data_IF_860682337373
#
_entry.id   IF_860682337373
#
_cell.length_a   1.000
_cell.length_b   1.000
_cell.length_c   1.000
_cell.angle_alpha   90.00
_cell.angle_beta   90.00
_cell.angle_gamma   90.00
#
_symmetry.space_group_name_H-M   'P 1'
#
loop_
_entity.id
_entity.type
_entity.pdbx_description
1 polymer ?
#
# COMPACT_ATOMS: atom_id res chain seq x y z
N UNK A 1 -5.24 25.42 -23.56
CA UNK A 1 -5.44 24.14 -24.67
C UNK A 1 -5.32 22.74 -24.00
N UNK A 2 -4.57 22.70 -23.46
CA UNK A 2 -3.85 21.05 -22.94
C UNK A 2 -4.71 20.22 -22.01
N UNK A 3 -4.62 22.07 -21.05
CA UNK A 3 -5.47 21.31 -19.61
C UNK A 3 -6.78 20.88 -19.68
N UNK A 4 -7.99 20.91 -20.59
CA UNK A 4 -9.03 21.31 -20.38
C UNK A 4 -9.16 19.62 -20.58
N UNK A 5 -8.52 19.57 -22.59
CA UNK A 5 -8.63 17.75 -22.98
C UNK A 5 -7.90 17.02 -21.78
N UNK A 6 -6.63 17.18 -21.01
CA UNK A 6 -6.92 15.91 -19.79
C UNK A 6 -7.43 15.80 -19.15
N UNK A 7 -8.51 16.92 -18.55
CA UNK A 7 -9.68 16.87 -17.38
C UNK A 7 -10.33 16.19 -18.42
N UNK A 8 -10.40 16.20 -19.51
CA UNK A 8 -11.90 15.31 -19.98
C UNK A 8 -11.61 13.67 -20.19
N UNK A 9 -10.09 13.59 -20.31
CA UNK A 9 -9.25 12.28 -20.48
C UNK A 9 -9.37 11.52 -19.08
N UNK A 10 -9.31 12.05 -18.35
CA UNK A 10 -9.31 11.71 -17.02
C UNK A 10 -10.66 11.40 -16.39
N UNK A 11 -11.76 12.27 -16.69
CA UNK A 11 -13.11 11.99 -16.02
C UNK A 11 -14.06 10.65 -17.00
N UNK A 12 -13.08 10.64 -18.28
CA UNK A 12 -13.72 9.21 -19.11
C UNK A 12 -13.21 8.18 -18.64
N UNK A 13 -11.96 8.30 -18.47
CA UNK A 13 -11.30 6.96 -17.88
C UNK A 13 -11.81 6.52 -16.48
N UNK A 14 -12.14 7.86 -15.69
CA UNK A 14 -12.77 7.52 -14.35
C UNK A 14 -14.53 6.88 -14.49
N UNK A 15 -15.15 7.70 -15.62
CA UNK A 15 -16.66 6.69 -15.49
C UNK A 15 -16.35 5.60 -16.45
N UNK A 16 -15.70 5.11 -17.19
CA UNK A 16 -15.50 3.89 -17.91
C UNK A 16 -14.91 2.84 -16.76
N UNK A 17 -14.39 3.11 -15.63
CA UNK A 17 -13.97 2.19 -15.12
C UNK A 17 -15.33 1.93 -14.03
N UNK A 18 -15.99 2.79 -13.86
CA UNK A 18 -17.41 2.55 -13.12
C UNK A 18 -18.40 1.44 -13.83
N UNK A 19 -18.06 1.23 -15.54
CA UNK A 19 -19.19 0.86 -16.34
C UNK A 19 -19.30 -0.47 -15.98
N UNK A 20 -20.91 -1.28 -15.96
CA UNK A 20 -21.11 -2.75 -16.12
C UNK A 20 -20.21 -3.00 -17.40
N UNK A 21 -20.13 -2.56 -18.41
CA UNK A 21 -19.63 -3.31 -19.72
C UNK A 21 -18.22 -3.60 -19.15
N UNK A 22 -17.76 -4.64 -19.11
CA UNK A 22 -16.32 -4.81 -18.76
C UNK A 22 -15.24 -4.67 -20.07
N UNK A 23 -15.68 -5.08 -21.23
CA UNK A 23 -15.22 -4.36 -22.60
C UNK A 23 -14.30 -2.89 -21.92
N UNK A 24 -15.05 -1.51 -21.30
CA UNK A 24 -15.09 -0.76 -21.24
C UNK A 24 -13.89 -0.20 -20.09
N UNK A 25 -14.16 -1.19 -19.32
CA UNK A 25 -13.34 -1.31 -17.41
C UNK A 25 -12.18 -1.71 -18.14
N UNK A 26 -12.03 -2.94 -18.76
CA UNK A 26 -10.67 -3.36 -19.59
C UNK A 26 -9.57 -2.11 -20.28
N UNK A 27 -10.36 -1.52 -21.12
CA UNK A 27 -9.97 -0.70 -22.11
C UNK A 27 -9.45 0.56 -21.36
N UNK A 28 -10.37 1.17 -20.38
CA UNK A 28 -9.72 1.99 -19.04
C UNK A 28 -8.74 1.64 -18.66
N UNK A 29 -8.12 0.75 -18.44
CA UNK A 29 -7.59 0.01 -17.38
C UNK A 29 -6.20 0.11 -18.28
N UNK A 30 -6.30 -0.72 -19.12
CA UNK A 30 -5.03 -0.37 -20.28
C UNK A 30 -4.57 1.03 -20.76
N UNK A 31 -5.86 2.00 -20.90
CA UNK A 31 -4.75 3.07 -21.05
C UNK A 31 -4.52 3.72 -19.71
N UNK A 32 -5.17 3.68 -18.34
CA UNK A 32 -4.31 4.10 -17.27
C UNK A 32 -2.92 3.47 -17.45
N UNK A 33 -2.71 2.36 -17.27
CA UNK A 33 -1.59 1.49 -17.18
C UNK A 33 -0.38 2.63 -18.52
N UNK A 34 -0.83 2.77 -19.55
CA UNK A 34 0.03 3.80 -20.40
C UNK A 34 0.40 5.50 -20.09
N UNK A 35 -0.86 5.80 -19.44
CA UNK A 35 -0.91 7.74 -19.42
C UNK A 35 -1.48 7.77 -17.98
N UNK A 36 -1.78 6.92 -17.17
CA UNK A 36 -2.45 7.40 -15.54
C UNK A 36 -1.50 8.29 -14.86
N UNK A 37 -2.34 8.92 -13.91
CA UNK A 37 -1.79 9.81 -13.23
C UNK A 37 -2.61 9.61 -11.25
N UNK A 38 -1.70 10.35 -10.53
CA UNK A 38 -2.36 9.99 -9.14
C UNK A 38 -3.81 9.79 -8.97
N UNK A 39 -4.90 10.86 -10.04
CA UNK A 39 -6.64 11.18 -9.99
C UNK A 39 -6.73 9.52 -10.20
N UNK A 40 -6.24 8.75 -11.03
CA UNK A 40 -6.93 6.93 -10.66
C UNK A 40 -6.46 6.62 -10.07
N UNK A 41 -5.40 6.17 -8.69
CA UNK A 41 -5.82 5.19 -7.91
C UNK A 41 -6.76 5.22 -6.66
N UNK A 42 -7.21 6.38 -6.19
CA UNK A 42 -8.39 6.32 -5.44
C UNK A 42 -9.97 5.35 -6.66
N UNK A 43 -10.03 5.42 -7.76
CA UNK A 43 -11.31 4.87 -8.38
C UNK A 43 -10.62 3.37 -8.58
N UNK A 44 -9.18 3.55 -9.13
CA UNK A 44 -8.76 2.33 -9.07
C UNK A 44 -8.78 1.07 -8.09
N UNK A 45 -8.35 1.49 -6.84
CA UNK A 45 -8.64 1.08 -5.18
C UNK A 45 -10.19 0.66 -5.12
N UNK A 46 -10.85 1.62 -5.46
CA UNK A 46 -12.53 1.01 -4.96
C UNK A 46 -13.09 0.06 -6.44
N UNK A 47 -12.22 0.56 -7.42
CA UNK A 47 -13.11 -1.17 -8.22
C UNK A 47 -12.32 -2.14 -7.78
N UNK A 48 -11.43 -2.36 -7.13
CA UNK A 48 -10.74 -3.18 -6.51
C UNK A 48 -11.81 -3.80 -5.53
N UNK A 49 -11.90 -3.28 -4.53
CA UNK A 49 -13.02 -3.49 -3.46
C UNK A 49 -14.01 -3.92 -4.29
N UNK A 50 -14.55 -3.61 -5.43
CA UNK A 50 -16.04 -3.94 -5.41
C UNK A 50 -16.13 -5.00 -6.83
N UNK A 51 -15.08 -5.67 -7.69
CA UNK A 51 -15.17 -6.46 -7.94
C UNK A 51 -15.00 -7.81 -7.70
N UNK A 52 -15.36 -8.42 -7.95
CA UNK A 52 -14.93 -10.34 -8.19
C UNK A 52 -14.05 -10.61 -8.94
N UNK A 53 -13.67 -10.06 -10.46
CA UNK A 53 -13.08 -10.73 -11.19
C UNK A 53 -11.86 -10.21 -11.47
N UNK A 54 -10.81 -11.48 -10.95
CA UNK A 54 -9.71 -11.92 -10.54
C UNK A 54 -8.92 -10.98 -11.49
N UNK A 55 -9.12 -11.05 -13.24
CA UNK A 55 -8.42 -10.19 -13.98
C UNK A 55 -8.65 -8.92 -14.07
N UNK A 56 -9.30 -8.73 -13.46
CA UNK A 56 -9.26 -7.00 -12.81
C UNK A 56 -8.50 -6.80 -12.17
N UNK A 57 -9.04 -7.70 -10.92
CA UNK A 57 -7.59 -7.02 -9.44
C UNK A 57 -6.62 -7.22 -10.26
N UNK A 58 -5.80 -8.22 -10.67
CA UNK A 58 -4.77 -8.43 -10.99
C UNK A 58 -4.04 -7.57 -12.01
N UNK A 59 -4.93 -6.77 -12.76
CA UNK A 59 -4.66 -5.76 -13.80
C UNK A 59 -4.25 -4.29 -12.84
N UNK A 60 -5.40 -4.29 -11.75
CA UNK A 60 -5.36 -2.72 -10.71
C UNK A 60 -3.81 -3.22 -10.20
N UNK A 61 -3.21 -4.03 -9.79
CA UNK A 61 -2.34 -4.66 -9.16
C UNK A 61 -0.90 -4.34 -9.66
N UNK A 62 -1.24 -4.61 -10.77
CA UNK A 62 0.11 -4.65 -11.99
C UNK A 62 0.47 -2.89 -12.61
N UNK A 63 -1.12 -2.50 -12.40
CA UNK A 63 -0.90 -0.56 -12.42
C UNK A 63 -0.34 -0.65 -10.92
N UNK A 64 -0.98 -0.42 -10.00
CA UNK A 64 -0.93 0.46 -8.73
C UNK A 64 1.11 -0.33 -8.60
N UNK A 65 1.60 -1.54 -8.78
CA UNK A 65 3.02 -1.98 -8.55
C UNK A 65 3.91 -0.67 -9.13
N UNK A 66 3.25 0.13 -10.12
CA UNK A 66 4.33 0.30 -10.99
C UNK A 66 4.26 2.06 -10.78
N UNK A 67 4.03 2.42 -9.67
CA UNK A 67 3.81 3.81 -9.59
C UNK A 67 5.11 4.58 -9.34
N UNK A 68 5.56 5.88 -10.24
CA UNK A 68 6.17 6.66 -9.89
C UNK A 68 6.54 8.15 -9.21
N UNK A 69 4.60 8.71 -9.17
CA UNK A 69 4.87 9.39 -8.60
C UNK A 69 4.24 10.02 -7.23
N UNK A 70 5.46 10.61 -6.67
CA UNK A 70 5.55 10.33 -4.88
C UNK A 70 4.36 10.89 -4.22
N UNK A 71 3.66 11.70 -5.05
CA UNK A 71 1.66 11.77 -4.99
C UNK A 71 1.16 11.09 -4.36
N UNK A 72 0.94 9.55 -5.30
CA UNK A 72 0.65 8.99 -5.55
C UNK A 72 0.73 8.08 -3.62
N UNK A 73 1.83 8.11 -2.94
CA UNK A 73 1.83 8.20 -1.30
C UNK A 73 0.60 8.59 -0.87
N UNK A 74 0.21 9.82 -1.48
CA UNK A 74 -0.79 10.72 -0.49
C UNK A 74 -2.21 10.02 -0.86
N UNK A 75 -2.38 9.37 -2.02
CA UNK A 75 -3.34 8.51 -2.27
C UNK A 75 -3.72 7.33 -1.93
N UNK A 76 -2.66 6.73 -1.76
CA UNK A 76 -2.72 5.25 -0.90
C UNK A 76 -2.73 5.28 0.45
N UNK A 77 -2.17 6.01 1.41
CA UNK A 77 -1.99 5.55 2.42
C UNK A 77 -2.92 5.70 3.54
N UNK A 78 -4.65 6.60 2.60
CA UNK A 78 -5.94 6.32 3.75
C UNK A 78 -6.12 5.19 3.49
N UNK A 79 -5.86 4.22 2.43
CA UNK A 79 -6.83 3.08 2.51
C UNK A 79 -6.00 1.99 3.64
N UNK A 80 -5.02 2.34 3.85
CA UNK A 80 -4.28 1.34 5.10
C UNK A 80 -5.11 1.24 6.25
N UNK A 81 -5.85 2.48 6.78
CA UNK A 81 -6.73 2.79 7.95
C UNK A 81 -8.22 2.61 7.64
N UNK A 82 -8.62 1.20 6.53
CA UNK A 82 -9.67 1.00 6.52
C UNK A 82 -9.97 -0.22 7.11
N UNK A 83 -10.54 -0.72 6.97
CA UNK A 83 -11.10 -1.93 7.82
C UNK A 83 -10.52 -3.34 6.99
N UNK A 84 -10.26 -3.29 5.63
CA UNK A 84 -10.18 -4.32 4.64
C UNK A 84 -8.97 -5.00 4.19
N UNK A 85 -8.68 -6.39 4.81
CA UNK A 85 -7.36 -6.00 4.45
C UNK A 85 -6.80 -7.19 3.37
N UNK A 86 -7.32 -7.56 2.15
CA UNK A 86 -7.38 -7.62 0.94
C UNK A 86 -6.90 -6.15 0.20
N UNK A 87 -7.39 -5.11 0.84
CA UNK A 87 -6.89 -3.59 0.11
C UNK A 87 -5.78 -3.22 0.57
N UNK A 88 -5.69 -3.46 2.25
CA UNK A 88 -4.05 -3.41 2.78
C UNK A 88 -3.20 -3.77 2.10
N UNK A 89 -3.38 -5.67 2.01
CA UNK A 89 -2.63 -5.74 1.34
C UNK A 89 -2.21 -5.71 -0.48
N UNK A 90 -2.99 -5.23 -0.73
CA UNK A 90 -3.16 -4.46 -2.42
C UNK A 90 -1.99 -3.01 -2.24
N UNK A 91 -2.43 -1.94 -1.21
CA UNK A 91 -1.28 -0.84 -0.95
C UNK A 91 -0.13 -1.10 -0.66
N UNK A 92 0.13 -2.16 0.43
CA UNK A 92 1.43 -2.57 1.00
C UNK A 92 2.37 -2.75 -0.16
N UNK A 93 1.69 -3.55 -0.53
CA UNK A 93 2.28 -3.90 -2.01
C UNK A 93 2.80 -3.51 -2.81
N UNK A 94 1.79 -1.99 -3.41
CA UNK A 94 1.86 -1.36 -4.07
C UNK A 94 2.73 -0.65 -3.77
N UNK A 95 3.28 0.51 -2.32
CA UNK A 95 3.84 0.74 -1.67
C UNK A 95 5.40 0.59 -1.76
N UNK A 96 5.75 -0.82 -1.55
CA UNK A 96 6.99 -1.38 -1.68
C UNK A 96 7.78 -1.59 -3.06
N UNK A 97 6.69 -1.92 -4.17
CA UNK A 97 6.78 -2.94 -5.14
C UNK A 97 6.95 -1.42 -6.10
N UNK A 98 6.89 -0.01 -5.95
CA UNK A 98 6.86 0.93 -6.14
C UNK A 98 8.19 2.17 -5.78
N UNK A 99 9.46 0.90 -5.19
CA UNK A 99 10.33 1.86 -4.46
C UNK A 99 10.20 3.16 -3.95
N UNK A 100 9.13 3.53 -2.92
CA UNK A 100 8.36 4.66 -2.30
C UNK A 100 9.62 5.00 -1.28
N UNK A 101 10.23 5.78 -1.07
CA UNK A 101 10.74 5.96 0.63
C UNK A 101 9.81 6.67 1.65
N UNK A 102 9.45 5.25 2.38
CA UNK A 102 7.99 5.20 3.42
C UNK A 102 9.09 5.48 5.06
N UNK A 103 10.22 5.68 5.50
CA UNK A 103 10.86 5.95 6.33
C UNK A 103 10.42 7.11 7.17
N UNK A 104 9.74 7.92 6.81
CA UNK A 104 8.79 8.85 7.97
C UNK A 104 7.11 8.55 7.97
N UNK A 105 6.96 7.29 7.48
CA UNK A 105 5.42 5.88 7.76
C UNK A 105 5.86 5.02 8.20
N UNK A 106 6.60 4.41 8.98
CA UNK A 106 7.21 2.96 9.53
C UNK A 106 6.11 3.09 10.90
N UNK A 107 5.33 3.99 11.60
CA UNK A 107 4.90 3.52 12.60
C UNK A 107 3.50 3.17 12.12
N UNK A 108 2.85 3.85 11.16
CA UNK A 108 1.86 3.50 10.65
C UNK A 108 1.49 1.94 9.59
N UNK A 109 2.56 1.86 9.27
CA UNK A 109 3.02 0.81 8.32
C UNK A 109 2.92 -0.54 9.43
N UNK A 110 3.46 -0.12 10.62
CA UNK A 110 3.60 -1.13 11.92
C UNK A 110 1.97 -1.41 12.24
N UNK A 111 1.39 0.01 12.89
CA UNK A 111 0.24 -0.24 13.20
C UNK A 111 -0.92 -0.99 12.44
N UNK A 112 -0.30 -0.73 10.91
CA UNK A 112 -1.55 -1.40 10.01
C UNK A 112 -0.89 -3.09 9.49
N UNK A 113 0.17 -3.63 10.17
CA UNK A 113 0.49 -4.78 10.19
C UNK A 113 -0.08 -5.59 11.43
N UNK A 114 -0.16 -4.76 12.76
CA UNK A 114 -0.20 -5.08 14.14
C UNK A 114 -2.48 -5.64 14.11
N UNK A 115 -2.95 -4.87 13.20
CA UNK A 115 -3.97 -4.94 13.21
C UNK A 115 -4.76 -5.42 11.64
N UNK A 116 -4.14 -5.90 10.69
CA UNK A 116 -4.08 -6.92 9.68
C UNK A 116 -3.96 -8.50 10.04
N UNK A 117 -4.00 -9.27 9.02
CA UNK A 117 -4.25 -10.46 9.09
C UNK A 117 -3.01 -10.66 8.37
N UNK A 118 -2.29 -12.72 8.51
CA UNK A 118 -1.12 -12.66 8.42
C UNK A 118 -0.77 -12.26 7.02
N UNK A 119 -1.64 -11.76 5.87
CA UNK A 119 -0.76 -11.21 4.32
C UNK A 119 -0.93 -9.95 4.73
N UNK A 120 -1.49 -9.21 5.64
CA UNK A 120 -1.13 -7.60 5.94
C UNK A 120 0.33 -7.36 6.62
N UNK A 121 0.43 -8.63 7.32
CA UNK A 121 1.33 -8.11 8.53
C UNK A 121 2.28 -8.90 7.81
N UNK A 122 2.84 -9.69 6.65
CA UNK A 122 3.89 -10.25 5.82
C UNK A 122 4.08 -9.00 4.78
N UNK A 123 3.26 -8.49 4.01
CA UNK A 123 3.12 -7.32 2.98
C UNK A 123 4.23 -6.22 3.83
N UNK A 124 4.01 -5.51 5.25
CA UNK A 124 4.32 -4.59 5.57
C UNK A 124 5.57 -5.16 5.90
N UNK A 125 6.00 -5.92 6.20
CA UNK A 125 7.36 -6.60 6.83
C UNK A 125 8.26 -6.46 5.80
N UNK A 126 7.46 -7.44 4.38
CA UNK A 126 8.43 -7.02 3.24
C UNK A 126 8.76 -5.14 3.07
N UNK A 127 7.68 -4.90 3.22
CA UNK A 127 7.95 -3.53 2.70
C UNK A 127 9.27 -2.78 3.89
N UNK A 128 8.97 -2.86 5.14
CA UNK A 128 9.68 -2.31 6.04
C UNK A 128 10.97 -2.79 5.99
N UNK A 129 11.42 -4.11 5.78
CA UNK A 129 12.87 -4.81 5.24
C UNK A 129 13.52 -3.88 4.05
N UNK A 130 12.85 -3.60 3.23
CA UNK A 130 13.12 -2.74 2.09
C UNK A 130 13.75 -0.93 2.00
N UNK A 131 13.30 -0.97 3.49
CA UNK A 131 13.97 0.82 3.53
C UNK A 131 15.02 0.64 4.10
N UNK A 132 16.25 1.92 3.61
CA UNK A 132 16.92 2.24 4.04
C UNK A 132 17.82 3.11 4.57
N UNK A 133 16.62 3.89 4.90
CA UNK A 133 16.72 5.21 6.22
C UNK A 133 17.32 6.13 5.28
N UNK A 134 17.60 7.47 6.02
CA UNK A 134 18.27 7.26 7.41
C UNK A 134 16.74 7.19 8.10
N UNK A 135 16.82 6.46 9.52
CA UNK A 135 15.51 6.43 10.15
C UNK A 135 15.26 7.38 11.09
N UNK A 136 14.41 7.25 11.99
CA UNK A 136 13.63 8.63 13.06
C UNK A 136 13.73 7.56 14.42
N UNK A 137 14.54 8.00 15.37
CA UNK A 137 14.92 7.59 16.74
C UNK A 137 13.00 7.36 17.45
N UNK A 138 12.31 8.49 16.96
CA UNK A 138 10.94 8.65 17.85
C UNK A 138 9.76 7.41 17.20
N UNK A 139 10.22 7.27 15.73
CA UNK A 139 9.09 6.50 14.62
C UNK A 139 9.49 5.41 14.98
N UNK A 140 10.76 4.83 15.46
CA UNK A 140 11.50 3.41 15.57
C UNK A 140 11.02 2.93 17.04
N UNK A 141 10.97 3.47 18.27
CA UNK A 141 10.58 3.70 19.61
C UNK A 141 9.07 3.19 19.76
N UNK A 142 7.86 3.90 18.66
CA UNK A 142 6.86 4.09 18.57
C UNK A 142 6.20 2.71 18.00
N UNK A 143 7.08 2.40 17.08
CA UNK A 143 6.98 0.99 16.00
C UNK A 143 7.37 0.22 17.43
N UNK A 144 8.11 -0.33 17.87
CA UNK A 144 9.00 -1.55 19.14
C UNK A 144 7.81 -1.53 19.79
N UNK A 145 7.16 0.01 20.47
CA UNK A 145 6.05 0.17 21.37
C UNK A 145 5.23 -0.49 21.08
N UNK A 146 4.00 -1.10 19.76
CA UNK A 146 2.62 -1.20 18.97
C UNK A 146 3.12 -2.67 18.39
N UNK A 147 4.43 -2.91 18.28
CA UNK A 147 4.71 -4.56 18.02
C UNK A 147 4.79 -5.23 19.43
N UNK A 148 5.65 -5.07 20.62
CA UNK A 148 5.49 -5.40 21.39
C UNK A 148 4.05 -5.48 22.53
N UNK A 149 3.17 -4.31 22.33
CA UNK A 149 1.86 -4.66 22.65
C UNK A 149 1.28 -5.93 22.08
N UNK A 150 1.08 -5.46 20.82
CA UNK A 150 0.44 -6.56 20.14
C UNK A 150 1.15 -7.87 20.32
N UNK A 151 2.64 -8.35 20.45
CA UNK A 151 3.21 -9.47 20.58
C UNK A 151 2.35 -10.22 22.27
N UNK A 152 2.56 -9.43 23.33
CA UNK A 152 2.06 -9.50 24.44
C UNK A 152 0.21 -10.38 24.33
N UNK A 153 -0.25 -9.53 23.68
CA UNK A 153 -2.24 -10.80 23.37
C UNK A 153 -2.17 -11.27 22.15
N UNK A 154 -1.05 -11.38 21.44
CA UNK A 154 -1.34 -12.21 20.35
C UNK A 154 -1.01 -13.93 20.69
N UNK A 155 -2.25 -14.73 20.22
CA UNK A 155 -2.00 -16.46 20.69
C UNK A 155 -1.56 -17.04 19.22
N UNK A 156 -1.63 -16.63 18.13
CA UNK A 156 -1.20 -17.17 17.04
C UNK A 156 -0.06 -17.25 16.66
N UNK A 157 0.24 -18.94 16.83
CA UNK A 157 2.03 -18.58 16.17
C UNK A 157 2.67 -18.12 15.33
N UNK A 158 2.01 -18.73 13.97
CA UNK A 158 2.42 -17.72 13.02
C UNK A 158 1.92 -16.40 12.83
N UNK A 159 1.47 -16.17 13.26
CA UNK A 159 1.21 -14.22 13.56
C UNK A 159 2.10 -13.36 14.64
N UNK A 160 2.63 -14.69 15.49
CA UNK A 160 3.71 -14.17 16.43
C UNK A 160 5.03 -14.51 15.75
N UNK A 161 5.29 -15.28 15.15
CA UNK A 161 6.91 -15.19 14.33
C UNK A 161 6.85 -14.35 13.43
N UNK A 162 5.97 -13.83 12.81
CA UNK A 162 5.95 -12.27 12.19
C UNK A 162 6.03 -11.33 12.98
N UNK A 163 5.38 -10.95 13.70
CA UNK A 163 5.37 -10.16 14.71
C UNK A 163 7.10 -9.88 15.23
N UNK A 164 7.34 -11.18 15.66
CA UNK A 164 8.95 -11.20 15.90
C UNK A 164 9.85 -11.13 15.08
N UNK A 165 9.82 -11.29 14.01
CA UNK A 165 10.34 -10.50 12.51
C UNK A 165 10.31 -9.28 12.50
N UNK A 166 9.21 -9.12 12.48
CA UNK A 166 9.08 -7.22 12.39
C UNK A 166 9.68 -6.64 13.14
N UNK A 167 9.94 -7.12 14.41
CA UNK A 167 10.20 -6.30 15.80
C UNK A 167 12.04 -6.25 15.35
N UNK A 168 12.53 -8.00 15.00
CA UNK A 168 13.96 -7.79 14.85
C UNK A 168 14.32 -6.56 13.48
N UNK A 169 13.60 -6.62 12.50
CA UNK A 169 14.07 -5.37 11.88
C UNK A 169 14.06 -3.81 12.47
N UNK A 170 12.87 -3.62 12.67
CA UNK A 170 13.17 -2.80 13.92
C UNK A 170 13.85 -2.21 14.74
N UNK A 171 14.36 -2.79 15.36
CA UNK A 171 15.59 -3.35 16.06
C UNK A 171 17.22 -2.87 15.61
N UNK A 172 16.85 -3.52 14.16
CA UNK A 172 18.20 -4.16 13.45
C UNK A 172 18.21 -1.91 12.67
N UNK A 173 17.19 -1.48 12.68
CA UNK A 173 17.23 0.08 12.26
C UNK A 173 17.78 1.08 13.37
N UNK A 174 17.28 0.53 14.38
CA UNK A 174 18.28 1.63 15.98
C UNK A 174 19.21 1.15 15.89
N UNK A 175 20.18 0.36 15.86
CA UNK A 175 21.35 -0.34 16.00
C UNK A 175 22.08 0.59 14.91
N UNK A 176 21.31 1.18 13.84
CA UNK A 176 21.82 1.80 12.54
C UNK A 176 21.82 3.38 12.71
N UNK A 177 21.01 3.84 13.61
CA UNK A 177 21.31 5.36 13.96
C UNK A 177 21.99 5.67 15.44
N UNK A 178 22.71 4.55 15.78
CA UNK A 178 23.54 4.72 16.92
C UNK A 178 25.21 4.42 16.59
N UNK A 179 25.35 4.88 15.37
CA UNK A 179 26.87 4.57 14.55
C UNK A 179 27.04 6.23 14.19
#
# INVERSE_FOLDING_TARGET
MGESTKTTFNIQLIKDLKSEDLKLVKKALTKIKDKGNEKHIVPLVHLYENTSNENIRNEIKSILSQLKNTKSIGELMPFLEKENNSTKELILHSLWSSGFDLTDHIPLIVETACNGDFMVLLEALTLIENLEGPFIEDDLFLATSIINEKINDCKDESILNLLQSLLSVIQQFESQIEI
#
